data_IF_624834869149
#
_entry.id   IF_624834869149
#
_cell.length_a   1.000
_cell.length_b   1.000
_cell.length_c   1.000
_cell.angle_alpha   90.00
_cell.angle_beta   90.00
_cell.angle_gamma   90.00
#
_symmetry.space_group_name_H-M   'P 1'
#
loop_
_entity.id
_entity.type
_entity.pdbx_description
1 polymer ?
#
# COMPACT_ATOMS: atom_id res chain seq x y z
N UNK A 1 -23.58 -11.90 -44.20
CA UNK A 1 -22.46 -12.95 -43.42
C UNK A 1 -21.99 -11.70 -42.89
N UNK A 2 -22.08 -11.39 -41.69
CA UNK A 2 -21.03 -10.50 -41.48
C UNK A 2 -19.94 -11.03 -40.61
N UNK A 3 -18.89 -11.05 -41.13
CA UNK A 3 -17.63 -12.08 -40.22
C UNK A 3 -17.15 -11.32 -39.30
N UNK A 4 -16.82 -11.71 -37.69
CA UNK A 4 -16.64 -11.37 -36.52
C UNK A 4 -14.68 -11.25 -37.01
N UNK A 5 -13.83 -10.09 -36.97
CA UNK A 5 -12.23 -10.94 -37.14
C UNK A 5 -12.02 -10.67 -35.37
N UNK A 6 -11.82 -11.43 -34.98
CA UNK A 6 -10.65 -11.53 -33.73
C UNK A 6 -9.02 -11.43 -33.79
N UNK A 7 -8.25 -10.64 -32.92
CA UNK A 7 -7.19 -10.33 -33.08
C UNK A 7 -6.77 -10.59 -31.73
N UNK A 8 -5.67 -11.51 -31.52
CA UNK A 8 -4.82 -11.94 -30.41
C UNK A 8 -3.66 -11.35 -30.23
N UNK A 9 -3.28 -10.61 -29.00
CA UNK A 9 -1.95 -10.58 -28.71
C UNK A 9 -1.26 -11.63 -27.72
N UNK A 10 0.10 -11.85 -27.80
CA UNK A 10 0.82 -12.39 -26.81
C UNK A 10 1.84 -11.40 -26.28
N UNK A 11 2.53 -10.63 -25.45
CA UNK A 11 3.69 -10.40 -24.49
C UNK A 11 4.09 -10.97 -23.93
N UNK A 12 5.24 -11.28 -23.85
CA UNK A 12 6.28 -12.51 -23.14
C UNK A 12 7.30 -11.21 -21.94
N UNK A 13 6.67 -11.23 -21.23
CA UNK A 13 7.32 -10.43 -20.38
C UNK A 13 8.44 -11.00 -19.04
N UNK A 14 9.36 -11.02 -19.54
CA UNK A 14 10.19 -11.94 -18.13
C UNK A 14 10.28 -11.56 -16.96
N UNK A 15 10.82 -12.74 -16.40
CA UNK A 15 10.82 -12.88 -14.55
C UNK A 15 11.37 -11.53 -13.85
N UNK A 16 12.17 -11.09 -14.66
CA UNK A 16 13.34 -9.66 -14.07
C UNK A 16 12.42 -8.57 -14.47
N UNK A 17 11.90 -8.14 -15.97
CA UNK A 17 10.71 -7.24 -15.88
C UNK A 17 9.50 -7.61 -14.64
N UNK A 18 8.71 -8.36 -14.60
CA UNK A 18 7.74 -8.89 -14.04
C UNK A 18 7.94 -8.34 -12.57
N UNK A 19 9.08 -8.49 -12.17
CA UNK A 19 9.94 -7.81 -10.24
C UNK A 19 10.35 -7.06 -10.52
N UNK A 20 10.50 -6.34 -11.29
CA UNK A 20 10.74 -4.85 -11.93
C UNK A 20 9.91 -4.11 -10.50
N UNK A 21 10.20 -3.16 -9.76
CA UNK A 21 9.53 -2.15 -9.04
C UNK A 21 9.31 -0.87 -9.47
N UNK A 22 8.51 -0.27 -9.97
CA UNK A 22 8.14 1.04 -10.73
C UNK A 22 8.25 2.09 -9.15
N UNK A 23 9.43 2.69 -9.78
CA UNK A 23 9.87 3.81 -8.49
C UNK A 23 8.48 4.82 -8.41
N UNK A 24 8.25 5.43 -7.05
CA UNK A 24 7.68 6.39 -7.05
C UNK A 24 8.16 7.72 -7.93
N UNK A 25 7.13 8.38 -8.64
CA UNK A 25 7.55 9.35 -9.42
C UNK A 25 7.25 10.50 -8.31
N UNK A 26 6.72 10.29 -7.31
CA UNK A 26 6.65 11.29 -6.20
C UNK A 26 7.38 10.77 -4.74
N UNK A 27 8.66 11.73 -4.73
CA UNK A 27 9.86 11.42 -4.05
C UNK A 27 9.26 12.13 -2.61
N UNK A 28 8.21 12.63 -2.64
CA UNK A 28 7.91 13.31 -1.08
C UNK A 28 6.90 12.15 -0.40
N UNK A 29 6.30 11.05 -1.62
CA UNK A 29 5.67 10.20 -0.65
C UNK A 29 6.23 9.43 0.25
N UNK A 30 5.42 8.33 0.27
CA UNK A 30 5.93 6.88 1.26
C UNK A 30 5.98 5.97 0.69
N UNK A 31 4.97 5.48 -0.64
CA UNK A 31 5.11 4.15 -1.10
C UNK A 31 5.96 4.57 -2.52
N UNK A 32 6.58 3.56 -2.88
CA UNK A 32 7.31 2.96 -4.08
C UNK A 32 8.82 4.16 -3.44
N UNK A 33 9.10 4.79 -2.80
CA UNK A 33 10.08 5.19 -2.57
C UNK A 33 11.27 4.42 -1.38
N UNK A 34 12.70 5.28 -1.24
CA UNK A 34 13.46 4.17 -0.67
C UNK A 34 13.31 4.68 0.92
N UNK A 35 13.39 3.62 1.49
CA UNK A 35 13.04 3.28 2.88
C UNK A 35 14.24 4.73 3.76
N UNK A 36 15.40 4.39 3.40
CA UNK A 36 16.14 5.52 3.50
C UNK A 36 16.27 6.90 3.36
N UNK A 37 15.34 7.45 2.16
CA UNK A 37 14.99 8.77 2.37
C UNK A 37 13.70 9.31 2.99
N UNK A 38 12.92 8.18 3.24
CA UNK A 38 11.65 8.17 3.87
C UNK A 38 12.30 8.10 5.30
N UNK A 39 12.94 7.56 6.45
CA UNK A 39 13.53 7.70 7.74
C UNK A 39 14.35 9.21 8.02
N UNK A 40 14.91 9.30 6.80
CA UNK A 40 16.18 10.67 6.68
C UNK A 40 14.73 12.02 6.89
N UNK A 41 14.24 11.66 6.00
CA UNK A 41 12.68 13.02 6.01
C UNK A 41 11.86 12.78 7.26
N UNK A 42 11.88 11.64 8.12
CA UNK A 42 10.65 11.72 9.35
C UNK A 42 11.65 11.94 10.43
N UNK A 43 13.12 12.11 10.44
CA UNK A 43 14.18 11.93 11.68
C UNK A 43 13.72 10.77 12.17
N UNK A 44 13.83 9.19 11.51
CA UNK A 44 13.29 8.10 12.64
C UNK A 44 14.02 7.14 11.74
N UNK A 45 14.31 5.95 12.63
CA UNK A 45 14.54 4.78 12.17
C UNK A 45 13.81 4.02 11.54
N UNK A 46 12.35 4.31 11.72
CA UNK A 46 11.39 3.37 11.30
C UNK A 46 9.82 4.30 10.60
N UNK A 47 10.22 4.27 9.60
CA UNK A 47 8.98 5.09 8.79
C UNK A 47 7.92 4.97 9.72
N UNK A 48 7.28 6.53 9.70
CA UNK A 48 5.45 6.78 10.55
C UNK A 48 4.69 5.35 10.32
N UNK A 49 3.94 5.35 8.95
CA UNK A 49 3.41 4.44 8.34
C UNK A 49 3.40 3.13 9.04
N UNK A 50 4.73 2.15 9.11
CA UNK A 50 4.75 1.24 9.97
C UNK A 50 4.69 0.83 11.23
N UNK A 51 4.84 2.33 12.04
CA UNK A 51 5.14 2.35 13.12
C UNK A 51 3.26 2.37 13.62
N UNK A 52 2.54 3.23 12.86
CA UNK A 52 1.02 3.57 13.43
C UNK A 52 0.56 1.84 13.00
N UNK A 53 0.75 1.24 11.65
CA UNK A 53 0.07 0.42 11.43
C UNK A 53 0.21 -0.49 12.49
N UNK A 54 1.50 -0.85 13.04
CA UNK A 54 2.24 -2.12 13.57
C UNK A 54 0.98 -1.36 15.22
N UNK A 55 1.10 -0.32 15.88
CA UNK A 55 0.45 0.04 17.27
C UNK A 55 -1.21 -0.05 16.95
N UNK A 56 -1.59 -0.08 15.66
CA UNK A 56 -3.04 0.32 15.68
C UNK A 56 -3.62 -1.72 15.25
N UNK A 57 -2.64 -2.73 15.29
CA UNK A 57 -2.87 -4.17 15.14
C UNK A 57 -2.88 -4.33 16.71
N UNK A 58 -1.48 -4.41 17.10
CA UNK A 58 -0.90 -4.28 19.12
C UNK A 58 -2.39 -3.78 19.48
N UNK A 59 -3.16 -2.74 19.11
CA UNK A 59 -4.30 -2.25 19.86
C UNK A 59 -5.58 -3.25 19.76
N UNK A 60 -5.53 -3.22 18.55
CA UNK A 60 -7.23 -3.85 18.14
C UNK A 60 -7.04 -5.26 17.18
N UNK A 61 -5.84 -5.15 16.88
CA UNK A 61 -5.99 -6.59 15.83
C UNK A 61 -5.19 -8.11 15.99
N UNK A 62 -4.88 -8.20 17.56
CA UNK A 62 -4.34 -9.07 18.14
C UNK A 62 -5.14 -10.08 18.00
N UNK A 63 -6.44 -10.01 18.84
CA UNK A 63 -7.59 -11.24 18.28
C UNK A 63 -8.37 -11.17 17.43
N UNK A 64 -8.10 -10.54 16.73
CA UNK A 64 -9.00 -10.73 15.50
C UNK A 64 -8.29 -12.26 14.26
N UNK A 65 -8.63 -12.85 14.15
CA UNK A 65 -9.12 -14.13 13.23
C UNK A 65 -8.62 -14.04 11.93
N UNK A 66 -7.23 -14.71 11.80
CA UNK A 66 -6.74 -14.62 10.43
C UNK A 66 -6.28 -12.81 9.93
N UNK A 67 -5.82 -11.83 10.86
CA UNK A 67 -4.87 -11.17 10.75
C UNK A 67 -3.50 -11.46 9.33
N UNK A 68 -3.50 -10.20 8.88
CA UNK A 68 -2.70 -10.32 7.69
C UNK A 68 -3.32 -11.61 6.79
N UNK A 69 -3.77 -12.33 7.00
CA UNK A 69 -4.25 -13.63 5.72
C UNK A 69 -5.40 -13.09 5.13
N UNK A 70 -6.88 -12.67 5.62
CA UNK A 70 -7.65 -11.97 4.98
C UNK A 70 -7.56 -10.32 4.66
N UNK A 71 -8.22 -10.43 3.45
CA UNK A 71 -8.40 -9.03 2.62
C UNK A 71 -8.77 -7.90 3.13
N UNK A 72 -8.55 -6.97 3.61
CA UNK A 72 -9.48 -5.65 3.89
C UNK A 72 -10.02 -5.06 2.29
N UNK A 73 -10.89 -4.09 2.75
CA UNK A 73 -11.70 -3.79 1.60
C UNK A 73 -10.54 -2.91 0.70
N UNK A 74 -10.50 -3.52 -0.68
CA UNK A 74 -9.66 -2.63 -1.77
C UNK A 74 -9.51 -0.87 -1.57
N UNK A 75 -10.71 -0.48 -1.51
CA UNK A 75 -11.18 0.68 -1.60
C UNK A 75 -10.19 2.03 -0.19
N UNK A 76 -10.68 0.82 1.16
CA UNK A 76 -9.68 1.32 2.26
C UNK A 76 -8.85 1.59 2.27
N UNK A 77 -8.23 0.57 1.38
CA UNK A 77 -6.59 -0.06 1.47
C UNK A 77 -6.18 1.20 0.62
N UNK A 78 -6.70 1.73 -0.35
CA UNK A 78 -6.38 2.61 -1.27
C UNK A 78 -6.46 3.91 -0.15
N UNK A 79 -7.22 4.27 0.13
CA UNK A 79 -8.01 5.32 1.11
C UNK A 79 -6.48 5.50 1.69
N UNK A 80 -6.67 4.87 2.45
CA UNK A 80 -5.01 4.86 3.73
C UNK A 80 -3.57 5.38 3.31
N UNK A 81 -3.64 4.52 2.15
CA UNK A 81 -2.41 4.45 1.01
C UNK A 81 -2.37 6.30 0.39
N UNK A 82 -3.44 6.67 0.02
CA UNK A 82 -3.09 7.94 -0.03
C UNK A 82 -3.03 8.99 0.62
N UNK A 83 -3.92 8.58 1.99
CA UNK A 83 -3.45 9.43 3.44
C UNK A 83 -2.01 9.65 3.72
N UNK A 84 -1.30 8.30 3.84
CA UNK A 84 0.26 8.07 4.10
C UNK A 84 0.95 8.26 3.24
N UNK A 85 0.34 8.48 2.00
CA UNK A 85 1.80 9.35 0.64
C UNK A 85 1.33 11.08 0.46
N UNK A 86 0.51 11.19 0.96
CA UNK A 86 0.03 12.98 1.17
C UNK A 86 0.59 13.17 2.91
N UNK A 87 1.12 12.62 3.63
CA UNK A 87 0.94 12.85 4.84
C UNK A 87 0.24 13.85 6.03
N UNK A 88 -1.15 13.19 5.44
CA UNK A 88 -2.48 13.50 5.82
C UNK A 88 -2.61 13.48 7.57
N UNK A 89 -3.44 14.80 7.94
CA UNK A 89 -3.07 14.66 9.44
C UNK A 89 -4.13 13.82 9.94
N UNK A 90 -4.93 13.44 9.33
CA UNK A 90 -6.41 12.52 9.76
C UNK A 90 -5.99 11.04 9.77
N UNK A 91 -4.77 10.76 9.40
CA UNK A 91 -4.69 9.15 9.21
C UNK A 91 -4.83 8.50 10.25
N UNK A 92 -4.44 8.78 11.83
CA UNK A 92 -4.99 8.06 12.73
C UNK A 92 -6.37 7.99 13.22
N UNK A 93 -7.09 9.06 12.49
CA UNK A 93 -8.48 9.18 12.66
C UNK A 93 -9.35 7.96 11.52
N UNK A 94 -8.69 7.68 10.47
CA UNK A 94 -8.53 6.76 9.40
C UNK A 94 -8.47 5.58 9.73
N UNK A 95 -7.50 5.36 10.73
CA UNK A 95 -6.87 4.03 10.66
C UNK A 95 -8.13 3.38 12.00
N UNK A 96 -8.15 3.79 12.73
CA UNK A 96 -9.09 3.83 13.88
C UNK A 96 -10.36 2.94 13.16
N UNK A 97 -10.92 4.30 12.33
CA UNK A 97 -12.22 3.81 11.63
C UNK A 97 -12.15 2.49 10.64
N UNK A 98 -11.42 2.49 10.29
CA UNK A 98 -11.32 1.51 9.27
C UNK A 98 -11.01 -0.24 9.54
N UNK A 99 -11.67 -0.58 8.75
CA UNK A 99 -11.39 -1.98 9.17
C UNK A 99 -9.67 -2.93 9.50
N UNK A 100 -9.40 -3.59 10.57
CA UNK A 100 -8.27 -4.25 10.94
C UNK A 100 -7.24 -4.45 9.92
N UNK A 101 -8.19 -4.88 8.85
CA UNK A 101 -7.54 -6.11 7.72
C UNK A 101 -6.80 -4.97 6.16
N UNK A 102 -7.15 -3.44 6.84
CA UNK A 102 -6.77 -2.29 5.49
C UNK A 102 -5.75 -2.03 5.92
#
# INVERSE_FOLDING_TARGET
>A
MNGVKVEFSMKFTSRDMSLKRTPSKKQTGVFGVKISVVTKRERSKIPYVVRQCVEEVEKRGIDEVGIYRISGVATDIQALKAAFDSNSKDILVMLSDMDINA
#
